data_IF_950490058716
#
_entry.id   IF_950490058716
#
_cell.length_a   1.000
_cell.length_b   1.000
_cell.length_c   1.000
_cell.angle_alpha   90.00
_cell.angle_beta   90.00
_cell.angle_gamma   90.00
#
_symmetry.space_group_name_H-M   'P 1'
#
loop_
_entity.id
_entity.type
_entity.pdbx_description
1 polymer ?
#
# COMPACT_ATOMS: atom_id res chain seq x y z
N UNK A 1 -21.57 14.64 6.79
CA UNK A 1 -21.19 13.36 6.51
C UNK A 1 -19.72 13.31 6.33
N UNK A 2 -19.33 12.47 6.48
CA UNK A 2 -17.69 12.80 6.38
C UNK A 2 -17.42 12.46 4.59
N UNK A 3 -16.22 13.52 3.78
CA UNK A 3 -15.89 13.50 2.24
C UNK A 3 -15.25 11.90 2.09
N UNK A 4 -15.65 11.23 1.60
CA UNK A 4 -14.50 10.00 1.00
C UNK A 4 -14.06 10.68 -0.48
N UNK A 5 -13.06 10.58 -0.60
CA UNK A 5 -12.11 10.59 -2.01
C UNK A 5 -11.29 9.50 -2.07
N UNK A 6 -11.16 9.18 -3.49
CA UNK A 6 -10.17 8.21 -4.11
C UNK A 6 -9.66 8.80 -4.92
N UNK A 7 -8.25 8.67 -4.92
CA UNK A 7 -7.25 8.81 -6.65
C UNK A 7 -6.78 7.93 -6.79
N UNK A 8 -6.11 7.85 -8.36
CA UNK A 8 -4.49 7.10 -8.33
C UNK A 8 -3.49 7.57 -8.12
N UNK A 9 -2.57 7.37 -7.25
CA UNK A 9 -1.14 8.17 -7.33
C UNK A 9 -0.54 7.96 -8.21
N UNK A 10 0.64 9.30 -8.25
CA UNK A 10 1.95 9.25 -8.95
C UNK A 10 2.82 9.41 -7.83
N UNK A 11 4.13 10.15 -8.19
CA UNK A 11 5.52 9.67 -7.84
C UNK A 11 5.69 11.19 -6.45
N UNK A 12 4.83 11.55 -6.81
CA UNK A 12 4.82 12.96 -5.43
C UNK A 12 4.24 12.02 -4.08
N UNK A 13 3.12 11.02 -4.43
CA UNK A 13 2.91 10.31 -3.21
C UNK A 13 3.45 9.35 -2.36
N UNK A 14 4.72 9.29 -3.27
CA UNK A 14 5.30 8.25 -2.39
C UNK A 14 5.85 8.28 -0.83
N UNK A 15 5.84 9.47 -0.20
CA UNK A 15 6.04 9.38 1.02
C UNK A 15 4.92 8.79 1.90
N UNK A 16 3.28 9.76 1.42
CA UNK A 16 2.16 9.19 1.72
C UNK A 16 1.99 7.64 2.02
N UNK A 17 2.01 7.19 0.68
CA UNK A 17 2.39 5.51 0.55
C UNK A 17 3.34 4.77 1.66
N UNK A 18 4.39 5.51 1.60
CA UNK A 18 5.56 4.83 2.54
C UNK A 18 4.67 5.30 4.01
N UNK A 19 4.67 6.01 4.51
CA UNK A 19 3.92 6.26 5.98
C UNK A 19 2.37 5.70 6.21
N UNK A 20 2.08 5.31 5.10
CA UNK A 20 0.22 4.42 5.41
C UNK A 20 0.77 2.90 5.22
N UNK A 21 1.72 2.69 4.61
CA UNK A 21 2.25 1.33 4.90
C UNK A 21 2.91 0.75 6.02
N UNK A 22 3.71 1.93 6.85
CA UNK A 22 3.90 1.53 7.52
C UNK A 22 3.55 1.37 9.26
N UNK A 23 2.43 2.60 9.12
CA UNK A 23 1.40 2.54 9.93
C UNK A 23 0.05 1.44 9.57
N UNK A 24 -0.30 1.24 8.81
CA UNK A 24 -1.38 0.08 8.27
C UNK A 24 -0.39 -1.50 8.67
N UNK A 25 0.44 -1.69 8.56
CA UNK A 25 1.32 -2.79 8.74
C UNK A 25 1.70 -2.76 10.13
N UNK A 26 2.12 -1.86 11.01
CA UNK A 26 2.65 -2.20 12.23
C UNK A 26 1.14 -2.14 13.13
N UNK A 27 -0.16 -1.32 12.61
CA UNK A 27 -1.31 -1.60 13.21
C UNK A 27 -1.90 -2.99 13.24
N UNK A 28 -1.98 -3.84 11.90
CA UNK A 28 -2.36 -5.23 11.66
C UNK A 28 -1.52 -6.42 12.02
N UNK A 29 0.16 -5.95 12.05
CA UNK A 29 1.08 -6.69 12.18
C UNK A 29 2.22 -6.59 13.15
N UNK A 30 1.93 -5.66 13.63
CA UNK A 30 3.27 -5.32 14.34
C UNK A 30 3.80 -5.97 15.70
N UNK A 31 2.18 -6.52 16.06
CA UNK A 31 1.88 -7.54 17.52
C UNK A 31 2.77 -8.99 16.98
N UNK A 32 3.00 -9.14 16.32
CA UNK A 32 3.91 -10.77 15.49
C UNK A 32 5.20 -10.32 15.69
N UNK A 33 6.19 -9.33 15.86
CA UNK A 33 7.43 -8.90 15.97
C UNK A 33 7.52 -9.34 17.61
N UNK A 34 8.69 -10.26 17.49
CA UNK A 34 9.45 -9.98 18.92
C UNK A 34 10.35 -9.04 19.07
N UNK A 35 11.36 -8.54 18.12
CA UNK A 35 12.08 -7.89 17.92
C UNK A 35 11.55 -6.15 17.11
N UNK A 36 11.84 -5.04 18.05
CA UNK A 36 11.36 -3.93 17.00
C UNK A 36 12.35 -3.57 16.18
N UNK A 37 13.76 -4.02 16.21
CA UNK A 37 14.50 -4.19 15.23
C UNK A 37 14.17 -4.55 13.54
N UNK A 38 13.48 -6.06 13.84
CA UNK A 38 12.92 -6.84 12.63
C UNK A 38 11.94 -5.78 12.26
N UNK A 39 11.27 -5.28 12.76
CA UNK A 39 10.37 -4.18 12.09
C UNK A 39 10.46 -3.36 11.32
N UNK A 40 11.95 -2.35 11.75
CA UNK A 40 12.02 -1.48 11.33
C UNK A 40 12.67 -1.73 10.07
N UNK A 41 13.68 -2.91 10.49
CA UNK A 41 14.72 -3.94 8.97
C UNK A 41 13.51 -3.49 8.23
N UNK A 42 12.05 -4.47 8.35
CA UNK A 42 10.95 -4.71 7.70
C UNK A 42 10.34 -3.15 6.99
N UNK A 43 10.22 -2.66 7.06
CA UNK A 43 9.72 -1.39 7.08
C UNK A 43 10.35 -0.33 5.44
N UNK A 44 12.01 -0.52 6.08
CA UNK A 44 13.03 0.26 5.21
C UNK A 44 13.04 -1.15 4.02
N UNK A 45 12.66 -2.60 4.28
CA UNK A 45 12.76 -2.89 2.98
C UNK A 45 11.48 -3.03 2.00
N UNK A 46 10.56 -2.92 2.73
CA UNK A 46 8.81 -2.49 2.09
C UNK A 46 8.31 -1.18 1.95
N UNK A 47 8.65 -0.56 2.77
CA UNK A 47 7.91 0.98 2.79
C UNK A 47 9.19 1.79 2.66
N UNK A 48 10.38 1.88 2.40
CA UNK A 48 11.29 2.67 2.20
C UNK A 48 10.37 3.76 0.77
N UNK A 49 10.68 5.09 1.41
CA UNK A 49 9.81 5.99 0.15
C UNK A 49 10.91 5.73 -1.40
N UNK A 50 11.62 5.45 -1.24
CA UNK A 50 12.96 5.10 -2.50
C UNK A 50 11.82 3.97 -3.03
N UNK A 51 11.46 2.91 -2.58
CA UNK A 51 11.20 1.88 -2.79
C UNK A 51 9.85 1.79 -3.35
N UNK A 52 9.26 2.62 -2.67
CA UNK A 52 7.38 3.27 -3.18
C UNK A 52 7.62 3.45 -4.90
N UNK A 53 8.56 5.02 -4.92
CA UNK A 53 8.68 5.89 -5.54
C UNK A 53 9.21 4.85 -6.75
N UNK A 54 10.01 4.26 -6.70
CA UNK A 54 10.76 3.04 -7.72
C UNK A 54 9.53 2.36 -7.89
N UNK A 55 8.62 1.65 -7.39
CA UNK A 55 7.39 1.08 -7.93
C UNK A 55 6.32 1.69 -8.80
N UNK A 56 5.74 3.06 -8.10
CA UNK A 56 4.68 3.87 -8.73
C UNK A 56 5.31 4.44 -9.75
N UNK A 57 7.02 4.21 -10.51
CA UNK A 57 7.32 4.48 -11.47
C UNK A 57 6.98 3.16 -12.75
N UNK A 58 6.81 1.84 -12.16
CA UNK A 58 6.15 1.00 -13.22
C UNK A 58 5.14 1.03 -13.99
N UNK A 59 5.40 0.99 -14.85
CA UNK A 59 3.67 1.09 -15.39
C UNK A 59 2.77 0.01 -15.07
N UNK A 60 3.35 -1.47 -15.06
CA UNK A 60 2.37 -2.18 -14.44
C UNK A 60 1.74 -2.32 -13.29
N UNK A 61 2.03 -1.29 -12.18
CA UNK A 61 2.08 -0.81 -10.68
C UNK A 61 1.06 0.16 -10.83
N UNK A 62 -0.40 -0.02 -10.31
CA UNK A 62 -1.55 0.73 -10.35
C UNK A 62 -2.10 1.04 -8.45
N UNK A 63 -1.60 2.50 -8.31
CA UNK A 63 -1.81 2.92 -6.89
C UNK A 63 -2.69 3.93 -6.62
N UNK A 64 -3.80 3.46 -5.28
CA UNK A 64 -4.60 4.63 -5.06
C UNK A 64 -4.69 4.93 -3.52
N UNK A 65 -4.74 5.81 -3.59
CA UNK A 65 -5.03 6.11 -2.01
C UNK A 65 -6.43 6.92 -1.75
N UNK A 66 -6.88 6.65 -0.58
CA UNK A 66 -8.17 6.71 -0.17
C UNK A 66 -8.14 8.24 0.88
N UNK A 67 -9.41 8.91 0.79
CA UNK A 67 -8.80 10.02 1.94
C UNK A 67 -10.53 10.14 2.16
N UNK A 68 -10.39 11.01 3.71
CA UNK A 68 -11.32 10.89 4.49
C UNK A 68 -11.21 12.17 4.79
N UNK A 69 -12.31 13.68 4.61
CA UNK A 69 -11.84 14.62 5.21
C UNK A 69 -10.29 15.22 4.40
N UNK A 70 -10.05 14.78 3.34
CA UNK A 70 -9.00 15.40 2.86
C UNK A 70 -7.31 14.72 3.74
N UNK A 71 -7.86 13.86 4.68
CA UNK A 71 -6.80 13.14 5.24
C UNK A 71 -6.67 11.56 4.87
N UNK A 72 -5.23 11.37 3.67
CA UNK A 72 -5.20 10.00 3.44
C UNK A 72 -5.03 9.39 4.77
N UNK A 73 -6.11 8.01 4.99
CA UNK A 73 -6.25 6.82 5.34
C UNK A 73 -6.02 5.64 5.09
N UNK A 74 -5.57 5.65 3.93
CA UNK A 74 -5.59 3.79 3.07
C UNK A 74 -4.61 4.08 1.72
N UNK A 75 -4.43 2.84 1.57
CA UNK A 75 -3.77 3.17 0.23
C UNK A 75 -4.19 1.53 -1.06
N UNK A 76 -4.27 1.26 -1.87
CA UNK A 76 -4.28 0.24 -2.36
C UNK A 76 -2.92 -0.51 -3.84
N UNK A 77 -2.51 -1.16 -3.71
CA UNK A 77 -1.60 -1.26 -5.04
C UNK A 77 -1.89 -2.80 -5.92
N UNK A 78 -2.16 -2.24 -7.06
CA UNK A 78 -2.24 -3.48 -7.98
C UNK A 78 -1.37 -3.61 -9.19
N UNK A 79 -1.62 -4.80 -9.41
CA UNK A 79 0.25 -5.39 -10.07
C UNK A 79 -0.58 -5.87 -11.07
N UNK A 80 -0.70 -5.39 -12.63
CA UNK A 80 -1.49 -5.49 -13.74
C UNK A 80 0.32 -7.19 -14.42
N UNK A 81 -0.85 -7.48 -15.22
CA UNK A 81 0.11 -8.84 -16.02
C UNK A 81 0.69 -9.63 -14.87
N UNK A 82 0.41 -10.25 -14.37
CA UNK A 82 0.54 -10.87 -12.99
C UNK A 82 0.33 -12.18 -13.15
N UNK A 83 1.02 -12.95 -13.87
CA UNK A 83 0.79 -14.26 -13.84
C UNK A 83 0.73 -15.35 -12.22
N UNK A 84 -0.58 -16.15 -12.58
CA UNK A 84 -0.43 -16.77 -11.72
C UNK A 84 -0.52 -18.22 -11.88
N UNK A 85 -0.37 -19.46 -11.18
CA UNK A 85 0.11 -20.73 -11.38
C UNK A 85 -1.52 -21.85 -11.44
N UNK A 86 -2.49 -20.62 -10.83
CA UNK A 86 -3.93 -21.23 -10.00
C UNK A 86 -4.78 -20.14 -11.58
N UNK A 87 -4.74 -19.84 -12.21
CA UNK A 87 -5.78 -18.77 -13.34
C UNK A 87 -5.12 -18.86 -14.79
N UNK A 88 -5.62 -20.20 -15.53
CA UNK A 88 -5.58 -20.26 -16.79
C UNK A 88 -6.46 -18.93 -17.81
N UNK A 89 -5.55 -18.13 -17.29
CA UNK A 89 -5.91 -16.14 -18.57
C UNK A 89 -4.71 -15.75 -18.59
N UNK A 90 -4.66 -14.89 -19.67
CA UNK A 90 -3.46 -14.37 -19.65
C UNK A 90 -3.96 -12.32 -19.20
N UNK A 91 -5.48 -12.21 -19.02
CA UNK A 91 -5.72 -11.02 -18.30
C UNK A 91 -6.16 -10.72 -16.95
N UNK A 92 -4.96 -11.22 -16.43
CA UNK A 92 -4.88 -11.46 -14.98
C UNK A 92 -3.97 -10.36 -14.12
N UNK A 93 -4.62 -9.93 -12.76
CA UNK A 93 -4.11 -8.83 -12.42
C UNK A 93 -3.81 -9.48 -11.04
N UNK A 94 -2.78 -8.87 -9.97
CA UNK A 94 -2.52 -9.40 -8.51
C UNK A 94 -3.16 -7.80 -7.61
N UNK A 95 -4.29 -8.21 -6.92
CA UNK A 95 -4.32 -7.31 -5.55
C UNK A 95 -2.98 -7.44 -5.18
N UNK A 96 -1.87 -6.54 -4.44
CA UNK A 96 -0.75 -6.76 -3.97
C UNK A 96 -1.09 -6.73 -2.50
N UNK A 97 -1.38 -5.34 -2.35
CA UNK A 97 -2.13 -4.86 -1.11
C UNK A 97 -3.25 -3.87 -1.47
N UNK A 98 -3.96 -4.35 0.38
CA UNK A 98 -4.96 -3.15 0.98
C UNK A 98 -4.77 -3.19 1.44
N UNK A 99 -4.63 -1.68 2.54
CA UNK A 99 -4.50 -1.50 4.10
C UNK A 99 -5.44 0.03 3.92
N UNK A 100 -5.87 0.05 5.24
CA UNK A 100 -6.60 1.09 5.63
C UNK A 100 -6.15 1.31 7.12
N UNK A 101 -6.42 2.65 7.77
CA UNK A 101 -6.12 2.50 9.31
C UNK A 101 -6.75 2.22 9.82
N UNK A 102 -6.83 1.66 11.19
CA UNK A 102 -7.81 1.06 11.87
C UNK A 102 -9.09 1.49 12.66
N UNK A 103 -8.90 2.91 12.26
CA UNK A 103 -9.72 4.09 13.11
C UNK A 103 -10.75 4.33 11.74
N UNK A 104 -10.47 3.33 10.32
CA UNK A 104 -11.54 3.80 9.54
C UNK A 104 -11.90 2.76 9.18
N UNK A 105 -11.91 1.43 9.54
CA UNK A 105 -12.39 -0.07 9.63
C UNK A 105 -13.99 -0.34 10.64
N UNK A 106 -14.76 -0.67 10.08
CA UNK A 106 -16.15 -0.79 10.13
C UNK A 106 -15.79 -2.05 10.88
#
# INVERSE_FOLDING_TARGET
MKKIDIRLANSNDAQIIALLGRITFAETFGHFFSDQQDLINYFEATFSVEKIKNSLAKPNNIYWISFVDQLPVGYAKLKLNSGSDFIDSENICQLQKIYVMKNFLG
#
